data_IF_764575912612
#
_entry.id   IF_764575912612
#
_cell.length_a   1.000
_cell.length_b   1.000
_cell.length_c   1.000
_cell.angle_alpha   90.00
_cell.angle_beta   90.00
_cell.angle_gamma   90.00
#
_symmetry.space_group_name_H-M   'P 1'
#
loop_
_entity.id
_entity.type
_entity.pdbx_description
1 polymer ?
#
# COMPACT_ATOMS: atom_id res chain seq x y z
N UNK A 1 -27.88 -4.41 4.63
CA UNK A 1 -26.91 -5.30 4.01
C UNK A 1 -25.86 -4.87 5.01
N UNK A 2 -25.30 -6.27 5.45
CA UNK A 2 -24.25 -6.01 6.53
C UNK A 2 -22.98 -5.35 6.23
N UNK A 3 -22.20 -4.99 7.31
CA UNK A 3 -21.08 -3.94 7.19
C UNK A 3 -19.83 -4.93 6.58
N UNK A 4 -19.12 -4.28 5.80
CA UNK A 4 -18.38 -5.35 4.68
C UNK A 4 -16.95 -5.62 5.79
N UNK A 5 -16.32 -6.23 5.76
CA UNK A 5 -14.90 -6.16 6.61
C UNK A 5 -13.49 -6.07 5.20
N UNK A 6 -12.74 -5.76 5.99
CA UNK A 6 -11.14 -5.63 5.08
C UNK A 6 -10.92 -7.16 4.65
N UNK A 7 -11.37 -7.09 3.17
CA UNK A 7 -10.81 -8.77 2.76
C UNK A 7 -9.00 -9.37 2.96
N UNK A 8 -8.04 -8.22 3.18
CA UNK A 8 -6.92 -8.41 3.52
C UNK A 8 -6.86 -9.16 5.11
N UNK A 9 -7.47 -8.40 5.63
CA UNK A 9 -7.81 -8.65 7.30
C UNK A 9 -8.22 -10.40 7.52
N UNK A 10 -9.07 -10.75 7.09
CA UNK A 10 -9.82 -12.12 7.39
C UNK A 10 -8.69 -13.09 6.57
N UNK A 11 -8.06 -13.18 5.66
CA UNK A 11 -7.09 -13.64 4.84
C UNK A 11 -6.17 -14.15 5.87
N UNK A 12 -5.54 -12.95 6.73
CA UNK A 12 -4.23 -13.10 7.35
C UNK A 12 -4.69 -14.37 8.38
N UNK A 13 -3.25 -14.77 8.33
CA UNK A 13 -3.05 -16.44 9.21
C UNK A 13 -3.26 -17.83 7.86
N UNK A 14 -4.59 -17.28 6.92
CA UNK A 14 -4.65 -18.07 6.09
C UNK A 14 -3.96 -18.44 5.16
N UNK A 15 -3.79 -17.26 3.82
CA UNK A 15 -3.25 -16.94 2.65
C UNK A 15 -2.44 -15.84 2.83
N UNK A 16 -2.52 -15.00 3.15
CA UNK A 16 -1.98 -13.68 3.84
C UNK A 16 -1.21 -13.68 4.70
N UNK A 17 0.00 -13.00 5.24
CA UNK A 17 0.67 -12.52 6.56
C UNK A 17 0.67 -11.69 6.74
N UNK A 18 1.11 -10.95 7.72
CA UNK A 18 1.31 -9.36 8.62
C UNK A 18 2.45 -9.42 7.63
N UNK A 19 2.67 -8.04 7.96
CA UNK A 19 3.47 -6.38 7.85
C UNK A 19 4.59 -6.39 8.73
N UNK A 20 4.33 -6.85 9.95
CA UNK A 20 5.39 -6.86 11.26
C UNK A 20 5.47 -8.15 11.18
N UNK A 21 6.64 -8.49 11.92
CA UNK A 21 7.23 -9.94 12.04
C UNK A 21 8.00 -9.80 13.38
N UNK A 22 7.72 -9.53 13.77
CA UNK A 22 8.86 -9.16 15.08
C UNK A 22 7.56 -9.92 16.70
N UNK A 23 8.07 -9.97 17.73
CA UNK A 23 7.70 -10.48 18.87
C UNK A 23 8.99 -9.56 20.08
N UNK A 24 8.18 -9.17 20.97
CA UNK A 24 8.45 -8.11 22.36
C UNK A 24 8.16 -8.54 23.54
N UNK A 25 8.10 -8.15 24.67
CA UNK A 25 7.44 -8.04 25.92
C UNK A 25 6.57 -6.95 26.19
N UNK A 26 5.40 -7.49 26.94
CA UNK A 26 3.93 -6.41 26.32
C UNK A 26 4.28 -5.07 27.35
N UNK A 27 5.58 -4.70 27.83
CA UNK A 27 6.16 -3.20 28.55
C UNK A 27 6.31 -2.55 27.16
N UNK A 28 7.32 -3.57 26.50
CA UNK A 28 7.83 -2.51 25.02
C UNK A 28 6.71 -2.60 23.85
N UNK A 29 5.89 -3.18 23.90
CA UNK A 29 5.10 -3.44 22.81
C UNK A 29 4.35 -2.53 22.45
N UNK A 30 3.81 -1.33 22.89
CA UNK A 30 3.31 -0.24 22.56
C UNK A 30 4.44 0.70 21.99
N UNK A 31 5.48 1.27 22.98
CA UNK A 31 6.68 1.62 21.91
C UNK A 31 7.25 1.04 20.75
N UNK A 32 6.73 -0.17 20.59
CA UNK A 32 7.57 -0.83 19.18
C UNK A 32 6.90 -0.66 18.45
N UNK A 33 5.16 -1.02 18.58
CA UNK A 33 4.17 -0.25 17.44
C UNK A 33 4.18 1.14 17.05
N UNK A 34 4.08 1.88 18.06
CA UNK A 34 4.64 3.38 17.74
C UNK A 34 5.48 4.10 17.21
N UNK A 35 6.52 3.21 16.78
CA UNK A 35 7.61 3.15 16.17
C UNK A 35 8.20 2.63 14.95
N UNK A 36 6.76 1.88 14.75
CA UNK A 36 6.65 0.83 13.36
C UNK A 36 5.73 2.24 12.68
N UNK A 37 4.86 2.19 13.35
CA UNK A 37 3.99 3.22 12.87
C UNK A 37 4.61 4.41 12.27
N UNK A 38 5.52 5.10 13.07
CA UNK A 38 6.76 6.29 12.64
C UNK A 38 7.28 5.96 11.34
N UNK A 39 8.30 4.96 11.26
CA UNK A 39 8.82 4.23 10.11
C UNK A 39 7.95 4.39 8.92
N UNK A 40 6.38 3.69 8.86
CA UNK A 40 5.49 3.32 7.99
C UNK A 40 5.51 5.01 7.43
N UNK A 41 4.81 5.98 8.50
CA UNK A 41 4.38 7.04 7.66
C UNK A 41 5.77 7.72 7.18
N UNK A 42 7.06 8.22 7.59
CA UNK A 42 7.47 8.41 7.16
C UNK A 42 8.29 8.74 6.07
N UNK A 43 8.21 6.91 5.90
CA UNK A 43 8.84 6.17 4.57
C UNK A 43 7.63 6.51 3.15
N UNK A 44 6.60 6.43 3.65
CA UNK A 44 5.13 6.30 2.55
C UNK A 44 5.34 8.15 2.32
N UNK A 45 5.32 8.76 2.99
CA UNK A 45 5.21 10.28 3.15
C UNK A 45 7.08 10.67 1.60
N UNK A 46 7.66 10.27 2.30
CA UNK A 46 8.83 10.16 1.04
C UNK A 46 8.56 9.88 -0.18
N UNK A 47 8.31 8.49 -0.34
CA UNK A 47 8.54 7.71 -1.18
C UNK A 47 7.24 7.29 -1.76
N UNK A 48 6.46 8.17 -1.85
CA UNK A 48 5.07 8.13 -2.52
C UNK A 48 5.06 8.23 -4.08
N UNK A 49 6.02 8.78 -4.59
CA UNK A 49 6.51 8.84 -6.18
C UNK A 49 7.05 7.67 -6.55
N UNK A 50 7.53 6.60 -6.01
CA UNK A 50 7.97 5.91 -5.65
C UNK A 50 6.91 4.04 -6.06
N UNK A 51 5.42 4.56 -5.31
CA UNK A 51 4.67 3.72 -5.41
C UNK A 51 5.10 2.70 -4.98
N UNK A 52 5.18 2.80 -3.39
CA UNK A 52 5.65 1.69 -2.20
C UNK A 52 3.67 1.17 -1.32
N UNK A 53 3.41 0.05 -2.43
CA UNK A 53 2.08 -0.87 -1.56
C UNK A 53 2.26 -1.21 -0.23
N UNK A 54 3.68 -1.65 -0.22
CA UNK A 54 4.06 -3.00 1.25
C UNK A 54 5.08 -1.88 2.20
N UNK A 55 5.09 -2.16 3.35
CA UNK A 55 6.10 -2.14 3.83
C UNK A 55 6.50 -2.98 5.19
N UNK A 56 6.84 -3.66 4.90
CA UNK A 56 7.58 -4.94 6.18
C UNK A 56 8.95 -4.68 6.62
N UNK A 57 8.28 -4.72 8.28
CA UNK A 57 9.18 -4.69 9.16
C UNK A 57 9.43 -5.88 10.51
N UNK A 58 10.91 -6.42 10.03
CA UNK A 58 11.36 -7.75 10.84
C UNK A 58 12.24 -6.46 12.34
N UNK A 59 12.29 -7.29 13.27
CA UNK A 59 13.13 -7.13 14.43
C UNK A 59 13.70 -7.97 14.63
N UNK A 60 14.71 -7.90 14.96
CA UNK A 60 16.02 -9.50 15.19
C UNK A 60 16.69 -8.46 16.06
N UNK A 61 17.33 -9.32 17.32
CA UNK A 61 18.23 -8.96 18.04
C UNK A 61 20.01 -9.81 16.84
N UNK A 62 20.76 -8.99 16.99
CA UNK A 62 22.28 -9.57 16.49
C UNK A 62 23.06 -10.22 17.59
N UNK A 63 22.97 -11.61 16.86
CA UNK A 63 23.66 -12.49 17.92
C UNK A 63 24.83 -12.43 18.56
N UNK A 64 25.49 -11.45 17.85
CA UNK A 64 27.29 -10.97 18.04
C UNK A 64 27.57 -10.03 18.93
N UNK A 65 26.37 -9.20 19.08
CA UNK A 65 26.94 -7.52 19.74
C UNK A 65 25.74 -7.55 20.19
N UNK A 66 24.81 -8.20 20.92
CA UNK A 66 23.26 -8.20 21.52
C UNK A 66 22.37 -6.88 21.01
N UNK A 67 22.84 -6.03 20.17
CA UNK A 67 22.12 -4.78 19.83
C UNK A 67 20.57 -5.51 18.84
N UNK A 68 19.77 -4.52 19.26
CA UNK A 68 18.07 -4.57 18.13
C UNK A 68 18.80 -3.98 16.87
N UNK A 69 18.34 -5.11 15.93
CA UNK A 69 18.88 -4.33 14.54
C UNK A 69 17.03 -4.47 13.94
N UNK A 70 16.73 -3.41 13.58
CA UNK A 70 15.48 -3.07 12.75
C UNK A 70 15.74 -3.39 11.02
N UNK A 71 15.32 -4.21 10.43
CA UNK A 71 15.13 -4.56 8.89
C UNK A 71 13.90 -4.08 8.10
N UNK A 72 13.80 -3.29 7.09
CA UNK A 72 12.18 -2.74 6.79
C UNK A 72 12.67 -3.26 5.25
N UNK A 73 11.59 -3.80 4.70
CA UNK A 73 11.57 -4.25 3.10
C UNK A 73 10.46 -3.23 3.28
N UNK A 74 10.91 -2.61 2.16
CA UNK A 74 10.29 -1.46 1.17
C UNK A 74 9.76 -2.01 -0.25
N UNK A 75 8.31 -2.36 -0.35
CA UNK A 75 8.22 -2.89 -1.57
C UNK A 75 7.84 -1.78 -2.78
N UNK A 76 8.25 -1.57 -3.85
CA UNK A 76 8.29 -0.30 -4.81
C UNK A 76 7.89 -0.87 -6.11
N UNK A 77 7.41 -0.11 -7.12
CA UNK A 77 7.16 -0.12 -8.29
C UNK A 77 8.41 0.42 -8.88
N UNK A 78 8.91 1.55 -8.26
CA UNK A 78 9.99 1.96 -9.13
C UNK A 78 10.93 2.06 -8.36
N UNK A 79 11.90 1.29 -7.98
CA UNK A 79 13.17 0.65 -7.27
C UNK A 79 14.08 2.22 -7.14
N UNK A 80 14.42 2.54 -8.87
CA UNK A 80 15.25 3.74 -9.10
C UNK A 80 15.31 4.69 -8.63
N UNK A 81 14.39 5.05 -7.92
CA UNK A 81 13.85 6.41 -7.23
C UNK A 81 14.05 6.60 -5.55
N UNK A 82 14.01 4.93 -5.14
CA UNK A 82 14.26 4.78 -3.98
C UNK A 82 15.86 4.44 -3.41
N UNK A 83 16.77 4.09 -4.65
CA UNK A 83 17.98 3.69 -4.73
C UNK A 83 18.76 5.00 -4.89
N UNK A 84 18.55 5.81 -6.00
CA UNK A 84 19.29 6.83 -6.56
C UNK A 84 20.23 6.49 -6.87
N UNK A 85 20.71 7.59 -7.13
CA UNK A 85 22.08 7.68 -7.76
C UNK A 85 23.34 7.30 -6.58
N UNK A 86 23.71 6.19 -7.46
CA UNK A 86 24.99 5.48 -6.99
C UNK A 86 24.21 5.36 -5.31
N UNK A 87 23.26 4.90 -4.71
CA UNK A 87 22.62 4.39 -3.55
C UNK A 87 22.23 5.47 -2.48
N UNK A 88 22.82 6.56 -3.04
CA UNK A 88 22.76 8.17 -2.18
C UNK A 88 21.66 8.14 -1.08
N UNK A 89 20.59 7.93 -1.87
CA UNK A 89 18.98 8.34 -1.45
C UNK A 89 18.77 6.86 -0.36
N UNK A 90 19.02 5.66 -0.64
CA UNK A 90 18.52 4.70 0.39
C UNK A 90 19.69 4.85 1.75
N UNK A 91 20.60 5.80 1.25
CA UNK A 91 21.70 5.84 2.56
C UNK A 91 21.46 6.70 3.73
N UNK A 92 21.08 8.36 2.95
CA UNK A 92 19.98 8.96 3.66
C UNK A 92 18.69 8.51 4.14
N UNK A 93 17.94 7.48 3.60
CA UNK A 93 16.35 7.01 4.24
C UNK A 93 17.29 6.21 5.27
N UNK A 94 18.11 5.04 5.08
CA UNK A 94 18.51 4.61 6.79
C UNK A 94 19.17 5.28 7.30
N UNK A 95 20.13 6.40 7.44
CA UNK A 95 20.15 7.07 7.99
C UNK A 95 19.33 8.32 9.35
N UNK A 96 18.20 8.67 8.52
CA UNK A 96 16.86 9.33 8.98
C UNK A 96 16.11 8.27 9.86
N UNK A 97 16.12 6.75 9.12
CA UNK A 97 15.42 5.59 10.11
C UNK A 97 16.23 5.55 11.50
N UNK A 98 17.29 5.38 11.28
CA UNK A 98 18.52 5.52 12.33
C UNK A 98 18.15 6.21 13.97
N UNK A 99 18.29 7.69 13.28
CA UNK A 99 17.89 8.68 13.87
C UNK A 99 16.29 8.68 14.60
N UNK A 100 15.38 8.19 14.23
CA UNK A 100 14.03 8.21 14.27
C UNK A 100 13.97 7.21 15.61
N UNK A 101 14.96 5.84 15.19
CA UNK A 101 14.59 4.58 16.04
C UNK A 101 15.50 4.75 17.16
N UNK A 102 16.93 4.92 16.91
CA UNK A 102 17.47 5.39 17.95
C UNK A 102 18.55 3.93 17.74
N UNK A 103 17.63 2.81 16.67
CA UNK A 103 18.35 1.41 16.40
C UNK A 103 19.32 1.57 14.92
N UNK A 104 19.89 0.17 14.65
CA UNK A 104 20.50 0.14 13.43
C UNK A 104 19.41 -0.18 12.87
N UNK A 105 19.41 0.19 11.61
CA UNK A 105 18.46 0.21 10.47
C UNK A 105 18.94 -0.24 9.10
N UNK A 106 18.85 -1.66 8.68
CA UNK A 106 18.75 -2.16 7.32
C UNK A 106 17.57 -1.80 6.54
N UNK A 107 17.63 -0.93 5.38
CA UNK A 107 17.00 -0.71 4.70
C UNK A 107 16.95 -1.67 3.15
N UNK A 108 15.80 -2.93 2.64
CA UNK A 108 15.99 -3.46 1.44
C UNK A 108 15.34 -2.88 0.63
N UNK A 109 15.22 -3.07 -0.89
CA UNK A 109 14.29 -2.44 -1.09
C UNK A 109 13.70 -3.79 -2.22
N UNK A 110 12.78 -4.22 -2.49
CA UNK A 110 11.90 -4.96 -3.01
C UNK A 110 11.01 -4.68 -4.04
N UNK A 111 11.46 -4.85 -5.74
CA UNK A 111 10.85 -4.55 -6.84
C UNK A 111 9.17 -5.16 -6.83
N UNK A 112 8.24 -4.98 -6.75
CA UNK A 112 7.31 -5.22 -7.25
C UNK A 112 6.82 -5.51 -8.80
N UNK A 113 6.43 -6.87 -9.06
CA UNK A 113 6.34 -7.37 -10.51
C UNK A 113 4.81 -7.20 -10.64
N UNK A 114 4.14 -6.74 -11.50
CA UNK A 114 2.71 -6.39 -11.82
C UNK A 114 1.90 -5.14 -10.97
N UNK A 115 2.47 -4.11 -11.03
CA UNK A 115 1.94 -2.40 -10.71
C UNK A 115 0.48 -2.96 -11.39
N UNK A 116 -0.06 -3.19 -12.42
CA UNK A 116 -1.22 -2.91 -12.57
C UNK A 116 -2.16 -3.49 -11.85
N UNK A 117 -1.59 -4.97 -11.33
CA UNK A 117 -2.54 -5.99 -10.63
C UNK A 117 -2.71 -5.57 -9.03
N UNK A 118 -1.75 -4.69 -8.69
CA UNK A 118 -1.62 -4.39 -6.89
C UNK A 118 -2.79 -3.51 -6.63
N UNK A 119 -3.37 -3.66 -5.84
CA UNK A 119 -4.79 -3.20 -5.18
C UNK A 119 -4.37 -1.56 -4.85
N UNK A 120 -3.04 -1.61 -4.44
CA UNK A 120 -2.47 -0.16 -3.75
C UNK A 120 -2.23 0.90 -4.70
N UNK A 121 -1.15 0.12 -5.75
CA UNK A 121 -0.83 1.32 -6.38
C UNK A 121 -1.99 1.31 -7.63
N UNK A 122 -2.73 0.55 -7.81
CA UNK A 122 -4.18 0.79 -8.47
C UNK A 122 -5.10 2.10 -7.81
N UNK A 123 -5.18 1.83 -6.83
CA UNK A 123 -6.12 2.76 -5.37
C UNK A 123 -4.84 3.90 -6.14
N UNK A 124 -3.62 4.26 -5.69
CA UNK A 124 -2.88 5.21 -5.96
C UNK A 124 -2.86 6.54 -7.26
N UNK A 125 -2.90 5.34 -8.31
CA UNK A 125 -2.96 5.89 -9.40
C UNK A 125 -4.15 6.14 -9.90
N UNK A 126 -5.47 6.05 -9.38
CA UNK A 126 -6.90 6.73 -9.72
C UNK A 126 -6.87 8.04 -8.62
N UNK A 127 -6.23 7.75 -7.49
CA UNK A 127 -6.30 9.17 -6.50
C UNK A 127 -5.49 10.00 -7.24
N UNK A 128 -4.14 9.80 -8.02
CA UNK A 128 -3.47 10.78 -8.58
C UNK A 128 -4.26 11.10 -9.72
N UNK A 129 -4.95 10.73 -10.74
CA UNK A 129 -6.07 10.98 -11.67
C UNK A 129 -6.78 12.01 -11.54
N UNK A 130 -8.04 11.38 -10.41
CA UNK A 130 -9.12 12.21 -9.62
C UNK A 130 -8.28 13.86 -9.36
N UNK A 131 -7.29 14.03 -8.93
CA UNK A 131 -6.67 15.50 -8.23
C UNK A 131 -5.89 16.06 -9.59
N UNK A 132 -5.55 15.12 -10.70
CA UNK A 132 -5.38 15.69 -11.88
C UNK A 132 -6.36 16.08 -12.81
N UNK A 133 -7.82 16.34 -12.13
CA UNK A 133 -9.46 16.57 -12.32
C UNK A 133 -9.44 15.55 -13.85
N UNK A 134 -9.13 14.56 -13.83
CA UNK A 134 -9.52 13.38 -14.84
C UNK A 134 -10.95 12.70 -14.53
N UNK A 135 -12.07 12.71 -15.27
CA UNK A 135 -13.26 12.17 -15.33
C UNK A 135 -12.96 11.20 -14.06
N UNK A 136 -13.94 10.80 -13.16
CA UNK A 136 -13.60 9.43 -12.18
C UNK A 136 -14.40 8.44 -13.45
N UNK A 137 -15.24 8.64 -13.98
CA UNK A 137 -15.81 7.46 -14.80
C UNK A 137 -14.62 6.85 -15.83
N UNK A 138 -13.57 7.90 -16.15
CA UNK A 138 -12.75 7.64 -17.39
C UNK A 138 -11.68 7.02 -16.52
N UNK A 139 -11.21 7.55 -15.32
CA UNK A 139 -10.39 7.21 -14.55
C UNK A 139 -10.43 5.30 -14.19
N UNK A 140 -11.75 5.18 -13.53
CA UNK A 140 -12.29 3.51 -13.35
C UNK A 140 -12.39 2.99 -13.98
N UNK A 141 -12.72 3.63 -15.51
CA UNK A 141 -13.25 2.32 -16.58
C UNK A 141 -11.50 1.83 -16.95
N UNK A 142 -10.16 2.87 -16.91
CA UNK A 142 -9.08 2.62 -17.29
C UNK A 142 -8.52 1.99 -16.99
N UNK A 143 -8.28 1.90 -15.37
CA UNK A 143 -7.55 0.59 -14.32
C UNK A 143 -8.69 -0.33 -14.30
N UNK A 144 -9.81 -0.60 -14.70
CA UNK A 144 -10.26 -1.95 -14.50
C UNK A 144 -10.19 -2.54 -15.83
N UNK A 145 -9.48 -1.79 -17.07
CA UNK A 145 -8.98 -2.41 -18.60
C UNK A 145 -7.95 -2.83 -18.50
N UNK A 146 -6.84 -1.94 -17.58
CA UNK A 146 -5.61 -2.29 -17.54
C UNK A 146 -5.01 -3.37 -16.57
N UNK A 147 -6.38 -3.66 -15.35
CA UNK A 147 -5.92 -4.71 -14.43
C UNK A 147 -6.68 -6.43 -15.13
N UNK A 148 -7.56 -6.10 -16.04
CA UNK A 148 -7.78 -7.42 -16.60
C UNK A 148 -6.90 -7.70 -18.13
N UNK A 149 -6.28 -6.73 -18.51
CA UNK A 149 -5.66 -6.79 -19.52
C UNK A 149 -4.54 -6.36 -19.45
N UNK A 150 -3.79 -6.46 -18.29
CA UNK A 150 -1.85 -5.99 -18.33
C UNK A 150 -1.15 -6.18 -19.23
N UNK A 151 -0.32 -5.06 -19.48
CA UNK A 151 0.65 -4.98 -20.66
C UNK A 151 2.03 -5.58 -20.20
N UNK A 152 1.92 -6.99 -19.87
CA UNK A 152 2.75 -7.87 -19.31
C UNK A 152 2.68 -8.44 -17.74
N UNK A 153 2.70 -9.48 -17.31
CA UNK A 153 2.36 -9.95 -16.38
C UNK A 153 0.68 -10.90 -16.18
N UNK A 154 0.23 -11.27 -15.17
CA UNK A 154 -0.61 -12.06 -15.06
C UNK A 154 -2.04 -11.10 -14.98
N UNK A 155 -3.17 -11.40 -15.80
CA UNK A 155 -4.48 -10.67 -15.71
C UNK A 155 -4.64 -11.14 -13.91
N UNK A 156 -5.96 -9.91 -13.67
CA UNK A 156 -6.52 -10.29 -12.69
C UNK A 156 -8.04 -11.16 -13.12
N UNK A 157 -8.36 -11.95 -11.73
CA UNK A 157 -9.71 -12.63 -12.50
C UNK A 157 -10.46 -11.70 -12.15
N UNK A 158 -10.90 -11.11 -11.39
CA UNK A 158 -11.67 -9.94 -11.20
C UNK A 158 -11.18 -8.95 -10.84
N UNK A 159 -11.70 -7.45 -10.92
CA UNK A 159 -11.46 -6.37 -9.99
C UNK A 159 -12.98 -5.38 -9.55
N UNK A 160 -13.19 -4.73 -8.47
CA UNK A 160 -13.67 -4.00 -8.05
C UNK A 160 -13.34 -2.70 -7.58
N UNK A 161 -13.79 -1.59 -8.43
CA UNK A 161 -13.44 -0.43 -7.99
C UNK A 161 -14.71 0.65 -7.44
N UNK A 162 -14.32 1.45 -6.70
CA UNK A 162 -15.60 1.83 -5.81
C UNK A 162 -14.94 3.46 -5.65
N UNK A 163 -15.45 4.77 -5.46
CA UNK A 163 -15.23 5.92 -5.79
C UNK A 163 -16.40 6.56 -4.70
N UNK A 164 -16.17 6.99 -3.82
CA UNK A 164 -17.14 7.86 -2.61
C UNK A 164 -16.77 9.18 -2.90
N UNK A 165 -17.87 10.28 -2.34
CA UNK A 165 -17.64 11.46 -2.55
C UNK A 165 -18.36 12.47 -3.17
N UNK A 166 -17.68 13.66 -3.45
CA UNK A 166 -18.24 15.04 -4.54
C UNK A 166 -17.79 14.61 -5.94
N UNK A 167 -18.15 13.22 -6.26
CA UNK A 167 -18.03 13.19 -7.68
C UNK A 167 -18.30 13.95 -8.63
N UNK A 168 -17.42 13.97 -9.74
CA UNK A 168 -17.39 15.48 -10.17
C UNK A 168 -17.40 16.91 -10.01
N UNK A 169 -17.58 17.24 -8.95
CA UNK A 169 -17.58 18.25 -8.06
C UNK A 169 -19.65 18.52 -7.56
N UNK A 170 -20.37 17.61 -7.58
CA UNK A 170 -21.71 17.58 -7.21
C UNK A 170 -22.03 17.90 -5.74
N UNK A 171 -22.67 18.60 -5.53
CA UNK A 171 -23.15 18.98 -3.65
C UNK A 171 -23.12 18.35 -2.99
N UNK A 172 -24.30 16.84 -3.18
CA UNK A 172 -24.42 15.79 -2.92
C UNK A 172 -23.52 14.43 -2.80
N UNK A 173 -22.75 14.36 -1.71
CA UNK A 173 -21.59 12.85 -1.93
C UNK A 173 -22.35 11.82 -2.43
N UNK A 174 -21.94 11.29 -3.36
CA UNK A 174 -22.59 9.75 -3.34
C UNK A 174 -21.17 8.63 -3.68
N UNK A 175 -21.62 7.48 -3.85
CA UNK A 175 -20.69 6.24 -4.33
C UNK A 175 -21.34 5.67 -5.53
N UNK A 176 -20.18 5.51 -6.31
CA UNK A 176 -20.23 5.04 -7.64
C UNK A 176 -19.10 3.98 -7.48
N UNK A 177 -19.64 2.49 -8.26
CA UNK A 177 -18.77 1.52 -8.20
C UNK A 177 -18.75 0.58 -9.36
N UNK A 178 -17.69 -0.16 -10.36
CA UNK A 178 -17.66 -0.61 -11.19
C UNK A 178 -16.87 -2.03 -10.56
N UNK A 179 -17.26 -2.83 -11.10
CA UNK A 179 -16.83 -4.20 -11.45
C UNK A 179 -16.62 -5.00 -12.60
N UNK A 180 -16.03 -6.03 -12.56
CA UNK A 180 -15.37 -6.90 -13.80
C UNK A 180 -14.96 -8.11 -13.57
N UNK A 181 -15.43 -9.26 -13.64
CA UNK A 181 -14.96 -10.49 -13.77
C UNK A 181 -15.18 -10.71 -12.01
N UNK A 182 -14.88 -11.98 -11.63
CA UNK A 182 -15.26 -12.77 -10.59
C UNK A 182 -14.16 -12.35 -9.14
N UNK A 183 -15.26 -11.93 -8.09
CA UNK A 183 -14.04 -11.76 -6.75
C UNK A 183 -15.51 -12.07 -5.12
N UNK A 184 -15.09 -13.31 -5.54
CA UNK A 184 -15.46 -14.18 -4.20
C UNK A 184 -14.90 -13.62 -2.99
N UNK A 185 -15.32 -13.04 -2.39
CA UNK A 185 -15.18 -12.18 -1.31
C UNK A 185 -15.42 -13.28 -0.03
N UNK A 186 -16.37 -14.21 0.03
CA UNK A 186 -16.41 -15.40 0.90
C UNK A 186 -15.76 -16.16 0.97
N UNK A 187 -15.18 -16.84 0.27
CA UNK A 187 -14.00 -17.69 -0.35
C UNK A 187 -12.28 -16.97 0.44
N UNK A 188 -12.19 -18.04 1.25
CA UNK A 188 -10.86 -17.47 2.21
C UNK A 188 -9.71 -17.77 1.62
N UNK A 189 -9.59 -18.50 0.39
CA UNK A 189 -8.56 -19.46 -0.25
C UNK A 189 -8.25 -18.49 -1.44
N UNK A 190 -9.27 -17.84 -1.93
CA UNK A 190 -9.03 -16.45 -3.02
C UNK A 190 -8.33 -15.50 -2.74
N UNK A 191 -7.17 -15.57 -3.46
CA UNK A 191 -6.03 -14.39 -3.30
C UNK A 191 -6.70 -12.92 -3.67
N UNK A 192 -7.09 -12.35 -2.52
CA UNK A 192 -7.52 -11.01 -2.78
C UNK A 192 -7.20 -9.67 -2.44
N UNK A 193 -6.70 -9.12 -3.24
CA UNK A 193 -5.62 -7.59 -2.35
C UNK A 193 -6.63 -6.76 -2.50
N UNK A 194 -6.64 -5.85 -1.67
CA UNK A 194 -7.45 -4.52 -0.99
C UNK A 194 -6.39 -3.52 -1.04
N UNK A 195 -6.75 -2.83 -1.54
CA UNK A 195 -6.00 -1.15 -1.57
C UNK A 195 -7.09 -0.14 -1.29
N UNK A 196 -6.42 0.93 -0.49
CA UNK A 196 -7.13 2.12 0.05
C UNK A 196 -5.89 4.15 -0.47
N UNK A 197 -6.79 5.11 -0.99
CA UNK A 197 -6.17 6.06 -1.00
C UNK A 197 -6.83 6.58 -1.07
N UNK A 198 -6.36 8.27 -0.83
CA UNK A 198 -7.53 9.39 -0.73
C UNK A 198 -7.02 10.60 -1.81
N UNK A 199 -7.90 10.73 -2.79
CA UNK A 199 -7.65 11.55 -3.48
C UNK A 199 -8.14 13.76 -3.04
N UNK A 200 -7.03 13.99 -2.58
CA UNK A 200 -7.40 15.80 -2.02
C UNK A 200 -7.76 16.75 -3.52
N UNK A 201 -8.96 16.33 -3.77
CA UNK A 201 -9.45 17.35 -4.56
C UNK A 201 -9.86 18.80 -4.30
N UNK A 202 -10.09 20.01 -5.04
CA UNK A 202 -10.81 21.36 -4.51
C UNK A 202 -12.16 21.06 -3.79
N UNK A 203 -13.21 20.07 -3.59
CA UNK A 203 -14.30 20.25 -3.19
C UNK A 203 -14.12 18.83 -2.27
N UNK A 204 -13.12 18.78 -1.96
CA UNK A 204 -13.48 17.63 -0.51
C UNK A 204 -12.17 16.52 -1.11
N UNK A 205 -11.77 15.33 -0.03
CA UNK A 205 -11.42 14.51 -0.02
C UNK A 205 -11.94 13.23 -0.63
N UNK A 206 -11.71 12.73 -2.41
CA UNK A 206 -12.53 11.37 -2.30
C UNK A 206 -12.07 10.24 -1.96
N UNK A 207 -12.50 9.43 -1.06
CA UNK A 207 -11.91 8.11 -0.71
C UNK A 207 -12.01 7.24 -2.10
N UNK A 208 -10.92 6.50 -2.84
CA UNK A 208 -11.68 5.14 -3.49
C UNK A 208 -10.75 3.85 -2.92
N UNK A 209 -11.99 3.21 -2.03
CA UNK A 209 -11.61 1.43 -2.16
C UNK A 209 -11.51 0.71 -2.98
N UNK A 210 -10.41 -0.03 -3.40
CA UNK A 210 -9.76 -0.88 -4.40
C UNK A 210 -9.89 -2.60 -3.69
N UNK A 211 -10.89 -3.36 -4.80
CA UNK A 211 -10.83 -4.91 -4.53
C UNK A 211 -10.16 -5.18 -6.10
N UNK A 212 -9.06 -5.82 -5.72
CA UNK A 212 -8.68 -6.94 -6.50
C UNK A 212 -8.78 -8.30 -6.13
#
# INVERSE_FOLDING_TARGET
MGQKVNPHGMRVGVIKDWDSRWFTSKQEFGDTLVEDHKIRKTLKKQLYAAGVPKIEIERTVDSQTGTPRVKVNVFCAKPGIVIGKGGAESAKIEKQLAKLTGKNVNLNIVEVKGTTTNAQLVAEDVASQLERRIAFRRAMKQVIRNAMQPRGGVPAKGIKVTCSGRLAGADIARVESYHEGTIPLQTLRADIDYGFAEAATTYGRIPPPFRL
#
